data_IF_819153233966
#
_entry.id   IF_819153233966
#
_cell.length_a   1.000
_cell.length_b   1.000
_cell.length_c   1.000
_cell.angle_alpha   90.00
_cell.angle_beta   90.00
_cell.angle_gamma   90.00
#
_symmetry.space_group_name_H-M   'P 1'
#
loop_
_entity.id
_entity.type
_entity.pdbx_description
1 polymer ?
2 polymer ?
3 non-polymer ?
4 non-polymer ?
5 non-polymer ?
6 water ?
#
# COMPACT_ATOMS: atom_id res chain seq x y z
N UNK A 10 -0.22 9.25 13.36
CA UNK A 10 -1.31 8.65 12.53
C UNK A 10 -2.03 9.71 11.69
N UNK A 11 -1.89 9.60 10.38
CA UNK A 11 -2.51 10.53 9.44
C UNK A 11 -3.80 9.98 8.85
N UNK A 12 -4.35 8.93 9.47
CA UNK A 12 -5.58 8.30 8.99
C UNK A 12 -6.78 9.24 9.05
N UNK A 13 -6.84 10.06 10.10
CA UNK A 13 -7.89 11.07 10.25
C UNK A 13 -7.86 12.09 9.12
N UNK A 14 -6.65 12.53 8.75
CA UNK A 14 -6.45 13.43 7.62
C UNK A 14 -6.93 12.78 6.32
N UNK A 15 -6.58 11.51 6.13
CA UNK A 15 -6.98 10.74 4.95
C UNK A 15 -8.50 10.65 4.85
N UNK A 16 -9.15 10.35 5.97
CA UNK A 16 -10.61 10.23 6.01
C UNK A 16 -11.26 11.55 5.65
N UNK A 17 -10.70 12.66 6.16
CA UNK A 17 -11.22 13.99 5.87
C UNK A 17 -11.04 14.36 4.40
N UNK A 18 -9.90 14.00 3.83
CA UNK A 18 -9.61 14.25 2.41
C UNK A 18 -10.58 13.48 1.52
N UNK A 19 -10.88 12.24 1.91
CA UNK A 19 -11.84 11.41 1.19
C UNK A 19 -13.28 11.88 1.36
N UNK A 20 -13.66 12.24 2.60
CA UNK A 20 -14.96 12.86 2.84
C UNK A 20 -15.20 14.00 1.88
N UNK A 21 -14.18 14.85 1.74
CA UNK A 21 -14.26 16.06 0.93
C UNK A 21 -14.38 15.78 -0.57
N UNK A 22 -13.54 14.88 -1.10
CA UNK A 22 -13.64 14.53 -2.52
C UNK A 22 -14.98 13.84 -2.84
N UNK A 23 -15.38 12.88 -2.01
CA UNK A 23 -16.61 12.14 -2.24
C UNK A 23 -17.85 13.03 -2.17
N UNK A 24 -17.86 13.96 -1.21
CA UNK A 24 -18.97 14.90 -1.04
C UNK A 24 -19.13 15.84 -2.23
N UNK A 25 -18.05 16.05 -2.98
CA UNK A 25 -18.09 16.88 -4.18
C UNK A 25 -18.73 16.18 -5.38
N UNK A 26 -19.06 14.91 -5.22
CA UNK A 26 -19.69 14.09 -6.27
C UNK A 26 -19.00 14.26 -7.62
N UNK A 27 -17.69 13.89 -7.68
CA UNK A 27 -16.84 14.25 -8.82
C UNK A 27 -17.27 13.67 -10.17
N UNK A 28 -18.04 12.58 -10.16
CA UNK A 28 -18.48 11.94 -11.40
C UNK A 28 -19.93 12.25 -11.78
N UNK A 29 -20.63 13.00 -10.93
CA UNK A 29 -22.08 13.18 -11.06
C UNK A 29 -22.48 14.62 -11.39
N UNK A 30 -21.52 15.43 -11.85
CA UNK A 30 -21.79 16.83 -12.14
C UNK A 30 -21.53 17.15 -13.62
N UNK A 31 -20.86 18.25 -13.90
CA UNK A 31 -20.62 18.67 -15.28
C UNK A 31 -19.54 17.90 -16.02
N UNK A 32 -18.88 18.60 -16.94
CA UNK A 32 -17.79 18.03 -17.74
C UNK A 32 -16.63 17.57 -16.86
N UNK A 33 -16.27 16.30 -16.98
CA UNK A 33 -15.13 15.74 -16.24
C UNK A 33 -13.83 16.12 -16.94
N UNK A 34 -12.95 16.76 -16.18
CA UNK A 34 -11.65 17.20 -16.69
C UNK A 34 -10.53 16.59 -15.82
N UNK A 35 -10.58 15.27 -15.68
CA UNK A 35 -9.69 14.50 -14.79
C UNK A 35 -8.21 14.74 -15.05
N UNK A 36 -7.82 14.93 -16.30
CA UNK A 36 -6.43 15.17 -16.68
C UNK A 36 -5.84 16.41 -16.01
N UNK A 37 -6.71 17.37 -15.69
CA UNK A 37 -6.27 18.62 -15.07
C UNK A 37 -5.99 18.45 -13.57
N UNK A 38 -6.35 17.29 -13.04
CA UNK A 38 -6.09 16.95 -11.64
C UNK A 38 -4.79 16.18 -11.46
N UNK A 39 -4.16 15.78 -12.56
CA UNK A 39 -2.91 15.05 -12.52
C UNK A 39 -1.78 15.91 -11.97
N UNK A 40 -1.01 15.34 -11.04
CA UNK A 40 0.16 16.04 -10.50
C UNK A 40 1.32 15.06 -10.31
N UNK A 41 2.25 15.03 -11.28
CA UNK A 41 3.42 14.15 -11.26
C UNK A 41 4.39 14.43 -10.10
N UNK A 42 4.34 15.64 -9.55
CA UNK A 42 5.17 15.98 -8.39
C UNK A 42 4.72 15.24 -7.12
N UNK A 43 3.54 14.64 -7.18
CA UNK A 43 2.96 13.93 -6.04
C UNK A 43 3.11 12.41 -6.14
N UNK A 44 3.80 11.93 -7.17
CA UNK A 44 4.05 10.49 -7.34
C UNK A 44 4.67 9.94 -6.04
N UNK A 45 4.12 8.83 -5.51
CA UNK A 45 4.62 8.30 -4.24
C UNK A 45 6.07 7.82 -4.32
N UNK A 46 6.76 7.86 -3.18
CA UNK A 46 8.11 7.32 -3.06
C UNK A 46 8.05 5.79 -2.91
N UNK A 47 7.06 5.32 -2.15
CA UNK A 47 6.93 3.91 -1.86
C UNK A 47 5.52 3.40 -2.09
N UNK A 48 5.43 2.18 -2.60
CA UNK A 48 4.19 1.43 -2.60
C UNK A 48 4.52 -0.05 -2.58
N UNK A 49 3.51 -0.87 -2.35
CA UNK A 49 3.67 -2.32 -2.32
C UNK A 49 3.58 -2.86 -3.75
N UNK A 50 4.66 -3.45 -4.22
CA UNK A 50 4.74 -4.00 -5.57
C UNK A 50 4.30 -5.45 -5.66
N UNK A 51 4.50 -6.20 -4.58
CA UNK A 51 4.15 -7.62 -4.53
C UNK A 51 3.80 -8.00 -3.09
N UNK A 52 2.98 -9.02 -2.93
CA UNK A 52 2.69 -9.52 -1.59
C UNK A 52 2.35 -11.01 -1.60
N UNK A 53 2.57 -11.65 -0.45
CA UNK A 53 2.27 -13.06 -0.24
C UNK A 53 1.60 -13.21 1.12
N UNK A 54 0.37 -13.70 1.09
CA UNK A 54 -0.40 -13.93 2.31
C UNK A 54 -0.19 -15.36 2.79
N UNK A 55 0.76 -15.52 3.70
CA UNK A 55 1.00 -16.82 4.33
C UNK A 55 0.59 -16.72 5.80
N UNK A 56 -0.48 -15.96 6.06
CA UNK A 56 -0.89 -15.63 7.43
C UNK A 56 -1.51 -16.80 8.22
N UNK A 57 -1.79 -17.90 7.53
CA UNK A 57 -2.29 -19.09 8.19
C UNK A 57 -1.18 -19.80 8.97
N UNK A 58 0.08 -19.44 8.68
CA UNK A 58 1.23 -20.08 9.33
C UNK A 58 2.30 -19.10 9.81
N UNK A 59 2.66 -18.14 8.96
CA UNK A 59 3.84 -17.31 9.21
C UNK A 59 3.56 -15.83 9.30
N UNK A 60 2.81 -15.31 8.33
CA UNK A 60 2.49 -13.90 8.27
C UNK A 60 2.36 -13.41 6.84
N UNK A 61 2.40 -12.10 6.67
CA UNK A 61 2.27 -11.51 5.34
C UNK A 61 3.59 -10.90 4.91
N UNK A 62 4.09 -11.37 3.78
CA UNK A 62 5.31 -10.83 3.16
C UNK A 62 4.95 -9.86 2.07
N UNK A 63 5.78 -8.84 1.89
CA UNK A 63 5.55 -7.85 0.85
C UNK A 63 6.86 -7.33 0.31
N UNK A 64 6.82 -6.90 -0.95
CA UNK A 64 7.94 -6.23 -1.57
C UNK A 64 7.52 -4.79 -1.85
N UNK A 65 8.36 -3.84 -1.46
CA UNK A 65 8.14 -2.46 -1.84
C UNK A 65 8.74 -2.22 -3.22
N UNK A 66 8.36 -1.10 -3.84
CA UNK A 66 8.77 -0.80 -5.21
C UNK A 66 10.29 -0.60 -5.38
N UNK A 67 11.00 -0.40 -4.28
CA UNK A 67 12.46 -0.25 -4.31
C UNK A 67 13.17 -1.60 -4.15
N UNK A 68 12.39 -2.67 -4.11
CA UNK A 68 12.89 -4.04 -3.94
C UNK A 68 13.24 -4.47 -2.52
N UNK A 69 12.98 -3.60 -1.54
CA UNK A 69 13.06 -3.98 -0.14
C UNK A 69 11.90 -4.92 0.17
N UNK A 70 12.10 -5.80 1.14
CA UNK A 70 11.10 -6.81 1.50
C UNK A 70 10.84 -6.80 3.00
N UNK A 71 9.57 -6.86 3.37
CA UNK A 71 9.20 -6.96 4.77
C UNK A 71 8.26 -8.11 5.03
N UNK A 72 8.16 -8.50 6.30
CA UNK A 72 7.17 -9.47 6.74
C UNK A 72 6.54 -8.97 8.02
N UNK A 73 5.21 -8.97 8.06
CA UNK A 73 4.49 -8.82 9.32
C UNK A 73 4.13 -10.22 9.79
N UNK A 74 4.86 -10.69 10.79
CA UNK A 74 4.71 -12.04 11.31
C UNK A 74 3.46 -12.19 12.18
N UNK A 75 2.99 -13.42 12.32
CA UNK A 75 1.80 -13.72 13.10
C UNK A 75 1.92 -13.41 14.60
N UNK A 76 3.14 -13.27 15.09
CA UNK A 76 3.38 -12.90 16.48
C UNK A 76 3.44 -11.38 16.68
N UNK A 77 3.00 -10.64 15.67
CA UNK A 77 2.91 -9.17 15.68
C UNK A 77 4.28 -8.47 15.64
N UNK A 78 5.30 -9.20 15.19
CA UNK A 78 6.61 -8.59 14.97
C UNK A 78 6.82 -8.34 13.48
N UNK A 79 7.77 -7.46 13.18
CA UNK A 79 8.05 -7.10 11.80
C UNK A 79 9.53 -7.18 11.52
N UNK A 80 9.87 -7.73 10.35
CA UNK A 80 11.26 -7.76 9.89
C UNK A 80 11.32 -7.22 8.48
N UNK A 81 12.23 -6.27 8.27
CA UNK A 81 12.38 -5.58 7.00
C UNK A 81 13.81 -5.74 6.51
N UNK A 82 13.97 -6.25 5.30
CA UNK A 82 15.27 -6.35 4.67
C UNK A 82 15.39 -5.28 3.60
N UNK A 83 16.36 -4.38 3.81
CA UNK A 83 16.65 -3.31 2.86
C UNK A 83 17.06 -3.89 1.50
N UNK A 84 16.92 -3.08 0.45
CA UNK A 84 17.21 -3.55 -0.91
C UNK A 84 18.67 -3.96 -1.15
N UNK A 85 19.56 -3.61 -0.22
CA UNK A 85 20.96 -4.06 -0.30
C UNK A 85 21.11 -5.56 0.01
N UNK A 86 20.04 -6.17 0.52
CA UNK A 86 20.01 -7.61 0.77
C UNK A 86 20.69 -8.06 2.06
N UNK A 87 21.06 -7.10 2.90
CA UNK A 87 21.78 -7.41 4.14
C UNK A 87 21.27 -6.60 5.34
N UNK A 88 21.06 -5.30 5.13
CA UNK A 88 20.61 -4.41 6.21
C UNK A 88 19.19 -4.74 6.66
N UNK A 89 18.99 -4.80 7.97
CA UNK A 89 17.74 -5.26 8.58
C UNK A 89 17.18 -4.25 9.57
N UNK A 90 15.85 -4.17 9.59
CA UNK A 90 15.11 -3.48 10.64
C UNK A 90 14.18 -4.49 11.28
N UNK A 91 14.25 -4.61 12.61
CA UNK A 91 13.33 -5.47 13.35
C UNK A 91 12.50 -4.66 14.31
N UNK A 92 11.20 -4.91 14.30
CA UNK A 92 10.27 -4.23 15.21
C UNK A 92 9.60 -5.27 16.08
N UNK A 93 9.84 -5.17 17.39
CA UNK A 93 9.25 -6.08 18.38
C UNK A 93 7.78 -5.80 18.60
N UNK A 94 7.10 -6.70 19.30
CA UNK A 94 5.67 -6.57 19.59
C UNK A 94 5.35 -5.34 20.44
N UNK A 95 6.29 -4.95 21.30
CA UNK A 95 6.13 -3.75 22.14
C UNK A 95 6.42 -2.45 21.36
N UNK A 96 6.99 -2.58 20.17
CA UNK A 96 7.24 -1.44 19.28
C UNK A 96 8.70 -1.03 19.16
N UNK A 97 9.58 -1.70 19.90
CA UNK A 97 11.00 -1.38 19.90
C UNK A 97 11.64 -1.72 18.54
N UNK A 98 12.27 -0.71 17.93
CA UNK A 98 12.94 -0.88 16.65
C UNK A 98 14.43 -1.16 16.85
N UNK A 99 14.92 -2.17 16.14
CA UNK A 99 16.35 -2.50 16.14
C UNK A 99 16.86 -2.49 14.71
N UNK A 100 18.06 -1.94 14.52
CA UNK A 100 18.69 -1.90 13.22
C UNK A 100 19.98 -2.71 13.24
N UNK A 101 20.06 -3.70 12.35
CA UNK A 101 21.22 -4.59 12.26
C UNK A 101 21.42 -5.08 10.83
N UNK A 102 22.16 -6.17 10.68
CA UNK A 102 22.36 -6.81 9.39
C UNK A 102 22.25 -8.32 9.54
N UNK A 103 21.97 -9.00 8.42
CA UNK A 103 21.96 -10.46 8.38
C UNK A 103 23.35 -10.99 8.70
N UNK A 104 24.38 -10.33 8.17
CA UNK A 104 25.78 -10.73 8.36
C UNK A 104 26.21 -10.76 9.83
N UNK A 105 25.52 -10.00 10.68
CA UNK A 105 25.88 -9.87 12.09
C UNK A 105 24.86 -10.52 13.04
N UNK A 106 23.68 -10.83 12.50
CA UNK A 106 22.44 -11.07 13.28
C UNK A 106 22.50 -11.96 14.52
N UNK A 107 21.61 -11.69 15.50
CA UNK A 107 21.48 -12.53 16.68
C UNK A 107 20.88 -13.87 16.29
N UNK A 108 21.34 -14.92 16.96
CA UNK A 108 20.83 -16.27 16.73
C UNK A 108 19.32 -16.35 16.87
N UNK A 109 18.75 -15.49 17.71
CA UNK A 109 17.31 -15.46 17.97
C UNK A 109 16.46 -15.03 16.75
N UNK A 110 17.09 -14.37 15.78
CA UNK A 110 16.38 -13.89 14.59
C UNK A 110 16.64 -14.73 13.33
N UNK A 111 17.46 -15.77 13.47
CA UNK A 111 17.82 -16.62 12.34
C UNK A 111 16.61 -17.22 11.62
N UNK A 112 15.64 -17.72 12.40
CA UNK A 112 14.43 -18.31 11.84
C UNK A 112 13.61 -17.30 11.04
N UNK A 113 13.41 -16.12 11.60
CA UNK A 113 12.63 -15.08 10.93
C UNK A 113 13.34 -14.55 9.69
N UNK A 114 14.67 -14.44 9.76
CA UNK A 114 15.47 -14.03 8.60
C UNK A 114 15.34 -15.04 7.47
N UNK A 115 15.45 -16.33 7.82
CA UNK A 115 15.29 -17.41 6.84
C UNK A 115 13.91 -17.37 6.18
N UNK A 116 12.86 -17.24 6.99
CA UNK A 116 11.50 -17.09 6.46
C UNK A 116 11.40 -15.91 5.51
N UNK A 117 11.93 -14.76 5.90
CA UNK A 117 11.92 -13.58 5.05
C UNK A 117 12.62 -13.84 3.72
N UNK A 118 13.77 -14.52 3.75
CA UNK A 118 14.51 -14.84 2.53
C UNK A 118 13.71 -15.73 1.58
N UNK A 119 12.93 -16.65 2.13
CA UNK A 119 12.02 -17.46 1.30
C UNK A 119 10.91 -16.61 0.67
N UNK A 120 10.32 -15.70 1.45
CA UNK A 120 9.34 -14.74 0.93
C UNK A 120 9.96 -13.92 -0.21
N UNK A 121 11.13 -13.37 0.06
CA UNK A 121 11.86 -12.52 -0.87
C UNK A 121 12.15 -13.24 -2.18
N UNK A 122 12.67 -14.46 -2.07
CA UNK A 122 12.98 -15.26 -3.24
C UNK A 122 11.74 -15.57 -4.08
N UNK A 123 10.64 -15.91 -3.41
CA UNK A 123 9.41 -16.23 -4.13
C UNK A 123 8.90 -15.04 -4.92
N UNK A 124 8.87 -13.88 -4.29
CA UNK A 124 8.34 -12.68 -4.94
C UNK A 124 9.19 -12.25 -6.11
N UNK A 125 10.51 -12.35 -5.94
CA UNK A 125 11.49 -12.03 -6.99
C UNK A 125 11.39 -12.94 -8.21
N UNK A 126 10.94 -14.18 -7.99
CA UNK A 126 10.88 -15.17 -9.06
C UNK A 126 9.51 -15.30 -9.74
N UNK A 127 8.42 -14.99 -9.03
CA UNK A 127 7.09 -15.44 -9.46
C UNK A 127 5.99 -14.41 -9.68
N UNK A 128 6.18 -13.21 -9.15
CA UNK A 128 5.07 -12.23 -9.16
C UNK A 128 5.38 -10.98 -9.97
N UNK A 129 4.31 -10.40 -10.53
CA UNK A 129 4.37 -9.13 -11.24
C UNK A 129 4.72 -8.01 -10.27
N UNK A 130 5.53 -7.06 -10.74
CA UNK A 130 5.88 -5.90 -9.93
C UNK A 130 4.90 -4.77 -10.25
N UNK A 131 4.00 -4.49 -9.31
CA UNK A 131 3.04 -3.39 -9.49
C UNK A 131 3.79 -2.07 -9.64
N UNK A 132 3.42 -1.30 -10.66
CA UNK A 132 4.06 -0.03 -10.96
C UNK A 132 5.50 -0.17 -11.44
N UNK A 133 5.80 -1.30 -12.08
CA UNK A 133 7.17 -1.65 -12.49
C UNK A 133 7.80 -0.65 -13.45
N UNK A 134 6.97 -0.01 -14.27
CA UNK A 134 7.44 0.94 -15.28
C UNK A 134 7.76 2.33 -14.73
N UNK A 135 7.47 2.54 -13.46
CA UNK A 135 7.57 3.86 -12.84
C UNK A 135 8.80 4.01 -11.94
N UNK A 136 9.54 5.10 -12.13
CA UNK A 136 10.59 5.49 -11.18
C UNK A 136 9.92 6.29 -10.05
N UNK A 137 10.04 5.79 -8.80
CA UNK A 137 9.43 6.45 -7.66
C UNK A 137 10.06 7.82 -7.37
N UNK A 138 9.34 8.66 -6.65
CA UNK A 138 9.81 10.00 -6.28
C UNK A 138 10.99 9.93 -5.31
N UNK A 146 12.43 4.31 5.09
CA UNK A 146 11.74 3.13 4.59
C UNK A 146 10.53 2.79 5.47
N UNK A 147 9.31 2.87 4.91
CA UNK A 147 8.14 2.56 5.71
C UNK A 147 7.93 1.06 5.86
N UNK A 148 7.34 0.65 6.97
CA UNK A 148 6.96 -0.74 7.17
C UNK A 148 5.45 -0.92 7.10
N UNK A 149 5.00 -2.15 7.02
CA UNK A 149 3.57 -2.44 7.00
C UNK A 149 3.04 -2.37 8.43
N UNK A 150 2.25 -1.34 8.71
CA UNK A 150 1.64 -1.16 10.03
C UNK A 150 0.59 -2.25 10.25
N UNK A 151 -0.32 -2.38 9.29
CA UNK A 151 -1.34 -3.42 9.33
C UNK A 151 -1.92 -3.64 7.93
N UNK A 152 -2.74 -4.68 7.81
CA UNK A 152 -3.41 -5.00 6.57
C UNK A 152 -4.65 -5.80 6.90
N UNK A 153 -5.59 -5.84 5.95
CA UNK A 153 -6.69 -6.77 6.01
C UNK A 153 -7.18 -7.04 4.60
N UNK A 154 -7.98 -8.09 4.45
CA UNK A 154 -8.57 -8.43 3.17
C UNK A 154 -10.07 -8.46 3.25
N UNK A 155 -10.69 -8.06 2.14
CA UNK A 155 -12.12 -8.23 1.94
C UNK A 155 -12.27 -9.18 0.76
N UNK A 156 -13.51 -9.49 0.37
CA UNK A 156 -13.74 -10.30 -0.83
C UNK A 156 -13.20 -9.60 -2.09
N UNK A 157 -13.21 -8.27 -2.07
CA UNK A 157 -12.89 -7.46 -3.24
C UNK A 157 -11.45 -6.97 -3.32
N UNK A 158 -10.79 -6.87 -2.16
CA UNK A 158 -9.51 -6.15 -2.12
C UNK A 158 -8.62 -6.56 -0.95
N UNK A 159 -7.35 -6.22 -1.06
CA UNK A 159 -6.44 -6.23 0.08
C UNK A 159 -6.10 -4.78 0.37
N UNK A 160 -6.10 -4.44 1.66
CA UNK A 160 -5.85 -3.10 2.13
C UNK A 160 -4.56 -3.12 2.93
N UNK A 161 -3.60 -2.27 2.54
CA UNK A 161 -2.27 -2.25 3.13
C UNK A 161 -1.99 -0.86 3.69
N UNK A 162 -1.67 -0.81 4.99
CA UNK A 162 -1.42 0.46 5.65
C UNK A 162 0.05 0.59 6.01
N UNK A 163 0.74 1.53 5.36
CA UNK A 163 2.16 1.75 5.59
C UNK A 163 2.43 2.76 6.70
N UNK A 164 3.58 2.63 7.34
CA UNK A 164 3.93 3.47 8.50
C UNK A 164 4.16 4.94 8.16
N UNK A 165 4.30 5.26 6.87
CA UNK A 165 4.40 6.66 6.43
C UNK A 165 3.03 7.30 6.22
N UNK A 166 1.96 6.55 6.51
CA UNK A 166 0.60 7.05 6.39
C UNK A 166 -0.11 6.63 5.13
N UNK A 167 0.64 6.11 4.16
CA UNK A 167 0.04 5.67 2.90
C UNK A 167 -0.87 4.47 3.09
N UNK A 168 -1.98 4.46 2.36
CA UNK A 168 -2.91 3.33 2.33
C UNK A 168 -3.03 2.87 0.90
N UNK A 169 -2.74 1.59 0.67
CA UNK A 169 -2.85 1.01 -0.66
C UNK A 169 -3.98 0.00 -0.68
N UNK A 170 -4.78 0.05 -1.74
CA UNK A 170 -5.91 -0.86 -1.90
C UNK A 170 -5.79 -1.52 -3.28
N UNK A 171 -5.61 -2.84 -3.28
CA UNK A 171 -5.51 -3.61 -4.51
C UNK A 171 -6.79 -4.41 -4.72
N UNK A 172 -7.49 -4.17 -5.82
CA UNK A 172 -8.75 -4.87 -6.12
C UNK A 172 -8.47 -6.17 -6.88
N UNK A 173 -9.03 -7.27 -6.40
CA UNK A 173 -8.75 -8.60 -6.97
C UNK A 173 -9.35 -8.84 -8.36
N UNK A 174 -10.59 -8.40 -8.56
CA UNK A 174 -11.33 -8.77 -9.79
C UNK A 174 -10.72 -8.18 -11.05
N UNK A 175 -10.36 -6.90 -10.99
CA UNK A 175 -9.95 -6.16 -12.18
C UNK A 175 -8.50 -5.66 -12.12
N UNK A 176 -7.83 -5.95 -11.01
CA UNK A 176 -6.40 -5.64 -10.81
C UNK A 176 -6.10 -4.15 -10.74
N UNK A 177 -7.12 -3.36 -10.47
CA UNK A 177 -6.93 -1.92 -10.28
C UNK A 177 -6.43 -1.66 -8.86
N UNK A 178 -5.70 -0.58 -8.69
CA UNK A 178 -5.07 -0.27 -7.40
C UNK A 178 -5.12 1.22 -7.08
N UNK A 179 -5.27 1.52 -5.80
CA UNK A 179 -5.16 2.87 -5.29
C UNK A 179 -4.01 2.97 -4.31
N UNK A 180 -3.21 4.03 -4.45
CA UNK A 180 -2.22 4.37 -3.44
C UNK A 180 -2.57 5.76 -2.92
N UNK A 181 -3.02 5.83 -1.67
CA UNK A 181 -3.46 7.08 -1.08
C UNK A 181 -2.39 7.62 -0.14
N UNK A 182 -2.00 8.88 -0.36
CA UNK A 182 -1.02 9.53 0.51
C UNK A 182 -1.60 10.78 1.15
N UNK A 183 -1.78 10.75 2.48
CA UNK A 183 -2.40 11.87 3.19
C UNK A 183 -1.48 13.08 3.36
N UNK A 184 -0.18 12.88 3.22
CA UNK A 184 0.79 13.97 3.33
C UNK A 184 0.73 14.87 2.09
N UNK A 185 0.51 14.24 0.94
CA UNK A 185 0.38 14.96 -0.32
C UNK A 185 -1.08 15.24 -0.65
N UNK A 186 -1.99 14.62 0.11
CA UNK A 186 -3.42 14.60 -0.21
C UNK A 186 -3.61 14.21 -1.68
N UNK A 187 -2.99 13.08 -2.03
CA UNK A 187 -2.95 12.60 -3.40
C UNK A 187 -3.42 11.15 -3.48
N UNK A 188 -3.87 10.76 -4.67
CA UNK A 188 -4.19 9.36 -4.96
C UNK A 188 -3.55 8.96 -6.27
N UNK A 189 -2.86 7.82 -6.25
CA UNK A 189 -2.38 7.19 -7.46
C UNK A 189 -3.33 6.07 -7.84
N UNK A 190 -3.79 6.10 -9.09
CA UNK A 190 -4.68 5.07 -9.60
C UNK A 190 -3.94 4.28 -10.67
N UNK A 191 -3.88 2.97 -10.48
CA UNK A 191 -3.37 2.06 -11.48
C UNK A 191 -4.58 1.35 -12.07
N UNK A 192 -4.84 1.59 -13.36
CA UNK A 192 -6.07 1.06 -13.97
C UNK A 192 -5.87 -0.35 -14.57
N UNK A 193 -6.88 -0.81 -15.30
CA UNK A 193 -6.88 -2.15 -15.90
C UNK A 193 -5.79 -2.35 -16.96
N UNK A 194 -5.35 -1.25 -17.57
CA UNK A 194 -4.28 -1.30 -18.58
C UNK A 194 -2.91 -1.04 -17.97
N UNK A 195 -2.85 -0.99 -16.64
CA UNK A 195 -1.63 -0.70 -15.87
C UNK A 195 -1.09 0.71 -16.10
N UNK A 196 -1.98 1.63 -16.46
CA UNK A 196 -1.67 3.05 -16.50
C UNK A 196 -1.58 3.56 -15.06
N UNK A 197 -0.48 4.23 -14.75
CA UNK A 197 -0.15 4.70 -13.40
C UNK A 197 -0.27 6.23 -13.41
N UNK A 198 -1.30 6.75 -12.74
CA UNK A 198 -1.61 8.18 -12.76
C UNK A 198 -1.81 8.71 -11.35
N UNK A 199 -1.16 9.82 -11.03
CA UNK A 199 -1.25 10.42 -9.70
C UNK A 199 -2.04 11.73 -9.75
N UNK A 200 -3.04 11.84 -8.88
CA UNK A 200 -3.94 12.98 -8.84
C UNK A 200 -3.92 13.65 -7.47
N UNK A 201 -4.09 14.96 -7.45
CA UNK A 201 -4.35 15.67 -6.21
C UNK A 201 -5.84 15.55 -5.90
N UNK A 202 -6.16 15.13 -4.67
CA UNK A 202 -7.56 14.93 -4.30
C UNK A 202 -8.38 16.23 -4.41
N UNK A 203 -7.78 17.35 -4.01
CA UNK A 203 -8.44 18.65 -4.11
C UNK A 203 -8.73 19.03 -5.56
N UNK A 204 -7.88 18.58 -6.47
CA UNK A 204 -8.08 18.85 -7.91
C UNK A 204 -9.12 17.94 -8.53
N UNK A 205 -9.30 16.73 -7.98
CA UNK A 205 -10.43 15.88 -8.37
C UNK A 205 -11.75 16.52 -7.96
N UNK A 206 -11.76 17.17 -6.81
CA UNK A 206 -12.90 18.00 -6.39
C UNK A 206 -13.17 19.12 -7.38
N UNK A 207 -12.10 19.75 -7.85
CA UNK A 207 -12.18 20.91 -8.74
C UNK A 207 -12.59 20.54 -10.16
N UNK A 208 -12.12 19.40 -10.66
CA UNK A 208 -12.26 19.08 -12.09
C UNK A 208 -13.04 17.80 -12.36
N UNK A 209 -13.34 17.05 -11.31
CA UNK A 209 -14.11 15.82 -11.44
C UNK A 209 -13.26 14.62 -11.81
N UNK A 210 -13.89 13.45 -11.85
CA UNK A 210 -13.23 12.23 -12.29
C UNK A 210 -14.27 11.25 -12.82
N UNK A 211 -13.78 10.22 -13.51
CA UNK A 211 -14.65 9.17 -14.06
C UNK A 211 -15.34 8.37 -12.95
N UNK A 212 -16.43 7.71 -13.31
CA UNK A 212 -17.21 6.88 -12.39
C UNK A 212 -16.36 5.79 -11.73
N UNK A 213 -15.43 5.22 -12.49
CA UNK A 213 -14.58 4.13 -12.00
C UNK A 213 -13.73 4.58 -10.81
N UNK A 214 -13.03 5.70 -10.96
CA UNK A 214 -12.21 6.22 -9.87
C UNK A 214 -13.08 6.72 -8.72
N UNK A 215 -14.19 7.38 -9.04
CA UNK A 215 -15.10 7.88 -8.01
C UNK A 215 -15.61 6.76 -7.11
N UNK A 216 -15.99 5.63 -7.72
CA UNK A 216 -16.50 4.48 -6.96
C UNK A 216 -15.41 3.89 -6.05
N UNK A 217 -14.19 3.83 -6.57
CA UNK A 217 -13.07 3.30 -5.79
C UNK A 217 -12.68 4.22 -4.64
N UNK A 218 -12.87 5.53 -4.82
CA UNK A 218 -12.63 6.49 -3.74
C UNK A 218 -13.70 6.38 -2.65
N UNK A 219 -14.93 6.05 -3.04
CA UNK A 219 -15.99 5.76 -2.06
C UNK A 219 -15.64 4.50 -1.28
N UNK A 220 -15.19 3.46 -1.97
CA UNK A 220 -14.72 2.24 -1.32
C UNK A 220 -13.56 2.54 -0.37
N UNK A 221 -12.61 3.35 -0.82
CA UNK A 221 -11.45 3.74 -0.02
C UNK A 221 -11.86 4.37 1.31
N UNK A 222 -12.85 5.27 1.28
CA UNK A 222 -13.36 5.91 2.49
C UNK A 222 -13.83 4.86 3.50
N UNK A 223 -14.56 3.85 3.03
CA UNK A 223 -15.06 2.78 3.90
C UNK A 223 -13.90 1.98 4.50
N UNK A 224 -12.84 1.78 3.69
CA UNK A 224 -11.68 1.03 4.16
C UNK A 224 -10.88 1.80 5.21
N UNK A 225 -10.79 3.12 5.03
CA UNK A 225 -10.10 3.98 6.00
C UNK A 225 -10.87 4.02 7.32
N UNK A 226 -12.20 4.08 7.24
CA UNK A 226 -13.06 3.93 8.41
C UNK A 226 -12.77 2.62 9.15
N UNK A 227 -12.59 1.54 8.40
CA UNK A 227 -12.24 0.24 8.99
C UNK A 227 -10.89 0.29 9.71
N UNK A 228 -9.90 0.91 9.07
CA UNK A 228 -8.59 1.07 9.70
C UNK A 228 -8.68 1.89 10.98
N UNK A 229 -9.44 2.99 10.93
CA UNK A 229 -9.62 3.85 12.10
C UNK A 229 -10.36 3.17 13.25
N UNK A 230 -11.32 2.31 12.91
CA UNK A 230 -12.14 1.64 13.92
C UNK A 230 -11.46 0.42 14.53
N UNK A 231 -10.36 -0.01 13.92
CA UNK A 231 -9.64 -1.21 14.40
C UNK A 231 -8.20 -0.93 14.86
N UNK A 232 -7.88 0.34 15.10
CA UNK A 232 -6.56 0.76 15.59
C UNK A 232 -6.19 0.14 16.93
N UNK B 4 -9.61 -17.94 -1.68
CA UNK B 4 -9.07 -16.62 -1.98
C UNK B 4 -7.60 -16.67 -2.43
N UNK B 5 -7.18 -15.75 -3.32
CA UNK B 5 -5.80 -15.71 -3.80
C UNK B 5 -4.80 -15.45 -2.66
N UNK B 6 -3.85 -16.38 -2.47
CA UNK B 6 -2.91 -16.24 -1.37
C UNK B 6 -1.71 -15.34 -1.67
N UNK B 7 -1.67 -14.74 -2.87
CA UNK B 7 -0.60 -13.82 -3.25
C UNK B 7 -1.07 -12.85 -4.34
N UNK B 8 -0.26 -11.83 -4.60
CA UNK B 8 -0.55 -10.85 -5.62
C UNK B 8 -0.41 -11.45 -7.04
N UNK B 10 0.48 -12.82 -10.61
CA UNK B 10 1.66 -13.58 -11.03
C UNK B 10 2.34 -13.00 -12.26
#
# INVERSE_FOLDING_TARGET
>A
GPLGSPEFDCHLSDMLQQLHSVNASKPSERGLVRQEEAEDPACIPIFWVSKWVDYSDKYGLGYQLCDNSVGVLFNDSTRLILYNDGDSLQYIERDGTESYLTVSSHPNSLMKKITLLKYFRNYMSEHLLKAGANITPREGDELARLPYLRTWFRTRSAIILHLSNGSVQINFFQDHTKLILCPLMAAVTYIDEKRDFRTYRLSLLEEYGCCKELASRLRYARTMVDKLLSSR
>B
XFMPPPMSXMX
#
